data_IF_431778341868
#
_entry.id   IF_431778341868
#
_cell.length_a   1.000
_cell.length_b   1.000
_cell.length_c   1.000
_cell.angle_alpha   90.00
_cell.angle_beta   90.00
_cell.angle_gamma   90.00
#
_symmetry.space_group_name_H-M   'P 1'
#
loop_
_entity.id
_entity.type
_entity.pdbx_description
1 polymer ?
#
# COMPACT_ATOMS: atom_id res chain seq x y z
N UNK A 1 -11.28 -20.34 -11.68
CA UNK A 1 -10.87 -18.96 -12.71
C UNK A 1 -9.09 -19.17 -12.37
N UNK A 2 -8.58 -18.27 -13.37
CA UNK A 2 -7.65 -18.04 -13.46
C UNK A 2 -8.04 -16.62 -13.02
N UNK A 3 -7.19 -15.64 -11.87
CA UNK A 3 -7.75 -14.55 -11.19
C UNK A 3 -6.39 -13.63 -11.86
N UNK A 4 -6.83 -12.60 -12.69
CA UNK A 4 -5.58 -11.50 -12.86
C UNK A 4 -4.63 -11.53 -11.80
N UNK A 5 -4.75 -11.69 -10.85
CA UNK A 5 -3.68 -11.49 -9.72
C UNK A 5 -2.83 -12.79 -9.97
N UNK A 6 -3.22 -14.27 -9.66
CA UNK A 6 -2.57 -15.37 -10.58
C UNK A 6 -1.74 -15.04 -11.63
N UNK A 7 -2.31 -14.67 -12.79
CA UNK A 7 -1.64 -14.33 -13.95
C UNK A 7 -0.58 -13.50 -14.21
N UNK A 8 -0.75 -12.57 -13.17
CA UNK A 8 0.03 -11.35 -13.16
C UNK A 8 1.81 -11.53 -12.20
N UNK A 9 1.27 -12.46 -11.24
CA UNK A 9 2.01 -12.89 -9.93
C UNK A 9 3.13 -14.33 -10.91
N UNK A 10 2.36 -14.40 -11.87
CA UNK A 10 2.81 -15.56 -12.44
C UNK A 10 4.45 -14.81 -13.49
N UNK A 11 3.85 -14.13 -14.12
CA UNK A 11 4.73 -12.95 -15.20
C UNK A 11 5.82 -13.02 -14.02
N UNK A 12 5.55 -12.11 -13.13
CA UNK A 12 6.28 -11.59 -11.83
C UNK A 12 7.49 -12.58 -11.55
N UNK A 13 7.00 -14.06 -11.49
CA UNK A 13 8.04 -14.98 -11.11
C UNK A 13 8.81 -15.74 -12.46
N UNK A 14 8.75 -15.73 -13.78
CA UNK A 14 9.26 -15.89 -14.65
C UNK A 14 10.67 -15.64 -14.93
N UNK A 15 11.03 -14.15 -13.89
CA UNK A 15 12.12 -13.83 -13.48
C UNK A 15 12.64 -14.46 -11.90
N UNK A 16 13.07 -15.41 -12.04
CA UNK A 16 13.43 -16.09 -10.66
C UNK A 16 14.73 -15.06 -10.13
N UNK A 17 15.64 -14.59 -10.88
CA UNK A 17 16.78 -13.84 -9.95
C UNK A 17 15.99 -12.14 -9.91
N UNK A 18 15.38 -11.64 -10.36
CA UNK A 18 14.63 -10.37 -9.95
C UNK A 18 13.56 -10.27 -8.92
N UNK A 19 12.69 -11.85 -8.87
CA UNK A 19 12.23 -11.96 -7.76
C UNK A 19 13.27 -11.97 -6.22
N UNK A 20 13.65 -13.10 -6.58
CA UNK A 20 14.35 -13.45 -5.40
C UNK A 20 15.29 -12.15 -4.57
N UNK A 21 16.04 -11.08 -5.36
CA UNK A 21 16.40 -9.80 -5.23
C UNK A 21 15.27 -8.77 -4.43
N UNK A 22 14.02 -8.93 -5.67
CA UNK A 22 12.64 -7.92 -4.39
C UNK A 22 12.45 -8.55 -3.48
N UNK A 23 12.05 -10.12 -3.06
CA UNK A 23 11.95 -10.38 -1.92
C UNK A 23 13.09 -10.48 -0.81
N UNK A 24 14.30 -10.02 -1.24
CA UNK A 24 15.27 -9.67 -0.33
C UNK A 24 15.16 -8.32 0.34
N UNK A 25 15.12 -7.56 -0.50
CA UNK A 25 14.87 -6.10 -0.54
C UNK A 25 13.91 -5.84 0.48
N UNK A 26 12.58 -6.25 0.14
CA UNK A 26 11.56 -6.05 1.42
C UNK A 26 12.01 -6.30 2.61
N UNK A 27 12.31 -7.81 2.21
CA UNK A 27 12.63 -8.37 4.35
C UNK A 27 14.11 -7.45 4.83
N UNK A 28 14.75 -6.97 4.01
CA UNK A 28 16.04 -5.94 4.23
C UNK A 28 14.92 -4.20 5.21
N UNK A 29 14.24 -3.93 4.44
CA UNK A 29 13.54 -3.06 4.93
C UNK A 29 12.31 -3.34 6.24
N UNK A 30 11.74 -4.78 6.19
CA UNK A 30 11.30 -5.01 7.44
C UNK A 30 12.32 -4.97 8.46
N UNK A 31 13.23 -5.66 8.09
CA UNK A 31 14.40 -6.03 9.47
C UNK A 31 14.68 -4.57 9.71
N UNK A 32 14.95 -3.15 8.93
CA UNK A 32 14.95 -2.06 9.10
C UNK A 32 13.67 -1.36 10.15
N UNK A 33 12.73 -1.35 9.63
CA UNK A 33 11.74 -0.99 10.27
C UNK A 33 11.42 -1.68 11.72
N UNK A 34 11.25 -3.02 11.81
CA UNK A 34 11.56 -3.75 13.41
C UNK A 34 12.67 -3.01 14.24
N UNK A 35 14.05 -3.01 13.79
CA UNK A 35 15.39 -2.30 14.88
C UNK A 35 15.04 -1.19 14.99
N UNK A 36 13.70 0.12 14.30
CA UNK A 36 13.54 0.97 14.60
C UNK A 36 12.79 1.54 15.07
N UNK A 37 11.91 0.02 15.51
CA UNK A 37 10.46 0.11 16.18
C UNK A 37 10.81 -0.73 17.88
N UNK A 38 11.69 -1.34 17.62
CA UNK A 38 12.59 -1.96 18.94
C UNK A 38 13.96 -0.79 19.72
N UNK A 39 13.87 -0.31 19.04
CA UNK A 39 14.72 0.93 19.71
C UNK A 39 14.17 1.80 20.36
N UNK A 40 12.47 2.02 20.74
CA UNK A 40 12.02 2.88 21.23
C UNK A 40 11.03 2.35 21.76
N UNK A 41 10.99 2.08 23.56
CA UNK A 41 10.62 1.41 24.56
C UNK A 41 8.88 1.86 24.72
N UNK A 42 8.61 3.06 24.48
CA UNK A 42 7.23 3.40 24.01
C UNK A 42 7.12 2.74 22.93
N UNK A 43 6.98 1.81 21.84
CA UNK A 43 6.61 1.78 20.97
C UNK A 43 4.85 1.05 20.55
N UNK A 44 5.02 0.12 21.70
CA UNK A 44 3.09 -0.16 21.59
C UNK A 44 2.47 0.77 21.85
N UNK A 45 2.89 2.08 23.03
CA UNK A 45 2.00 2.65 23.72
C UNK A 45 1.50 3.58 22.46
N UNK A 46 2.40 4.22 21.86
CA UNK A 46 2.39 4.59 20.42
C UNK A 46 1.91 4.99 19.37
N UNK A 47 1.41 3.23 19.24
CA UNK A 47 0.28 2.39 18.23
C UNK A 47 -0.86 2.56 18.82
N UNK A 48 -0.95 2.57 19.90
CA UNK A 48 -2.06 2.48 20.66
C UNK A 48 -2.99 3.77 20.87
N UNK A 49 -2.20 5.04 21.10
CA UNK A 49 -2.31 6.36 20.81
C UNK A 49 -2.39 6.92 19.30
N UNK A 50 -1.74 6.53 18.63
CA UNK A 50 -2.06 6.34 17.14
C UNK A 50 -3.38 6.12 16.69
N UNK A 51 -3.84 4.85 17.19
CA UNK A 51 -4.84 4.10 17.07
C UNK A 51 -6.17 4.79 17.31
N UNK A 52 -5.88 5.38 18.56
CA UNK A 52 -7.21 6.06 19.18
C UNK A 52 -7.47 7.55 18.89
N UNK A 53 -6.40 8.15 18.67
CA UNK A 53 -6.03 9.70 17.99
C UNK A 53 -7.25 9.19 16.44
N UNK A 54 -6.84 8.61 15.83
CA UNK A 54 -7.68 8.00 14.25
C UNK A 54 -8.86 7.61 14.52
N UNK A 55 -9.30 6.87 15.46
CA UNK A 55 -10.78 6.42 15.56
C UNK A 55 -10.85 7.44 16.10
N UNK A 56 -11.12 8.80 17.38
CA UNK A 56 -11.25 9.59 17.65
C UNK A 56 -11.79 10.58 16.27
N UNK A 57 -10.83 10.51 15.48
CA UNK A 57 -10.70 11.62 14.65
C UNK A 57 -12.13 11.54 13.37
N UNK A 58 -11.87 10.08 13.01
CA UNK A 58 -13.01 9.60 12.03
C UNK A 58 -14.36 9.40 12.67
N UNK A 59 -14.33 9.70 13.93
CA UNK A 59 -15.90 9.33 14.35
C UNK A 59 -16.00 11.16 14.32
N UNK A 60 -15.00 11.73 14.70
CA UNK A 60 -15.59 13.33 14.73
C UNK A 60 -14.86 14.17 13.29
N UNK A 61 -15.23 13.58 12.47
CA UNK A 61 -14.47 13.86 11.06
C UNK A 61 -15.36 15.15 10.94
N UNK A 62 -16.45 15.55 10.61
CA UNK A 62 -17.04 17.02 10.09
C UNK A 62 -16.61 17.61 11.10
N UNK A 63 -16.68 17.78 12.19
CA UNK A 63 -16.20 18.74 12.91
C UNK A 63 -14.61 19.40 12.67
N UNK A 64 -13.52 18.00 12.63
CA UNK A 64 -12.64 18.55 12.46
C UNK A 64 -12.66 19.14 11.07
N UNK A 65 -13.12 18.48 10.23
CA UNK A 65 -12.56 19.16 8.64
C UNK A 65 -13.44 20.73 8.29
N UNK A 66 -14.15 20.84 9.38
CA UNK A 66 -14.85 22.31 9.70
C UNK A 66 -13.73 23.37 10.22
N UNK A 67 -13.50 22.45 11.13
CA UNK A 67 -12.15 23.71 12.08
C UNK A 67 -11.30 23.44 11.06
N UNK A 68 -10.89 22.65 10.72
CA UNK A 68 -9.51 22.65 9.93
C UNK A 68 -9.62 23.76 8.02
N UNK A 69 -10.81 23.70 7.51
CA UNK A 69 -11.25 24.83 6.58
C UNK A 69 -11.29 26.05 7.16
N UNK A 70 -12.12 26.83 8.20
CA UNK A 70 -12.32 27.65 8.80
C UNK A 70 -10.53 28.26 9.06
N UNK A 71 -10.03 27.30 9.38
CA UNK A 71 -8.85 28.00 9.58
C UNK A 71 -7.95 28.40 8.88
N UNK A 72 -7.95 27.77 6.99
CA UNK A 72 -6.97 28.00 6.31
C UNK A 72 -7.76 28.82 5.70
N UNK A 73 -9.12 29.01 5.32
CA UNK A 73 -9.43 30.59 4.84
C UNK A 73 -9.55 31.92 5.65
N UNK A 74 -9.35 31.67 7.05
CA UNK A 74 -9.00 32.62 7.70
C UNK A 74 -7.74 33.07 7.12
N UNK A 75 -6.47 32.40 6.63
CA UNK A 75 -5.66 33.01 6.09
C UNK A 75 -5.43 32.83 4.77
N UNK A 76 -6.44 33.27 4.00
CA UNK A 76 -6.89 33.48 2.14
C UNK A 76 -6.24 32.28 1.40
N UNK A 77 -6.69 31.44 2.15
CA UNK A 77 -6.71 29.86 1.59
C UNK A 77 -7.99 29.62 1.12
N UNK A 78 -7.93 29.48 -0.30
CA UNK A 78 -8.92 29.05 -1.04
C UNK A 78 -9.43 27.16 -1.09
N UNK A 79 -10.61 26.74 -0.61
CA UNK A 79 -10.76 25.57 0.03
C UNK A 79 -11.88 24.94 -0.70
N UNK A 80 -11.44 23.88 -1.16
CA UNK A 80 -12.61 23.71 -2.44
C UNK A 80 -12.92 21.66 -1.56
N UNK A 81 -14.02 21.35 -2.29
CA UNK A 81 -14.72 19.99 -2.03
C UNK A 81 -14.78 19.14 -2.98
N UNK A 82 -14.36 18.20 -2.88
CA UNK A 82 -14.54 17.04 -3.99
C UNK A 82 -14.97 15.58 -3.52
N UNK A 83 -16.49 15.52 -4.56
CA UNK A 83 -16.94 14.47 -3.86
C UNK A 83 -16.38 13.16 -4.62
N UNK A 84 -15.62 13.19 -5.47
CA UNK A 84 -15.24 12.24 -6.06
C UNK A 84 -14.14 12.43 -6.76
N UNK A 85 -13.49 11.23 -7.88
CA UNK A 85 -12.43 11.51 -8.92
C UNK A 85 -12.34 12.63 -9.42
N UNK A 86 -13.43 13.00 -10.25
CA UNK A 86 -14.28 13.37 -11.10
C UNK A 86 -14.59 14.58 -11.21
N UNK A 87 -14.94 15.00 -9.93
CA UNK A 87 -15.29 16.32 -9.39
C UNK A 87 -13.63 16.92 -8.75
N UNK A 88 -12.91 16.05 -7.96
CA UNK A 88 -11.34 16.64 -7.89
C UNK A 88 -10.74 16.66 -9.63
N UNK A 89 -10.79 15.82 -10.46
CA UNK A 89 -10.32 16.45 -11.78
C UNK A 89 -10.46 17.28 -12.09
N UNK A 90 -11.63 17.65 -12.08
CA UNK A 90 -12.25 19.33 -12.73
C UNK A 90 -11.95 20.13 -12.02
N UNK A 91 -11.91 20.52 -10.61
CA UNK A 91 -11.62 21.58 -9.69
C UNK A 91 -9.97 21.83 -10.13
N UNK A 92 -9.27 20.70 -10.11
CA UNK A 92 -8.21 21.07 -10.49
C UNK A 92 -7.88 21.29 -11.78
N UNK A 93 -8.68 20.89 -12.69
CA UNK A 93 -8.09 21.60 -14.15
C UNK A 93 -8.82 23.50 -14.05
N UNK A 94 -9.93 23.59 -13.53
CA UNK A 94 -10.58 24.86 -13.95
C UNK A 94 -9.62 26.26 -13.18
N UNK A 95 -9.21 25.54 -12.03
CA UNK A 95 -7.96 26.03 -11.39
C UNK A 95 -6.62 26.46 -12.12
N UNK A 96 -6.62 25.64 -12.84
CA UNK A 96 -5.26 25.77 -13.92
C UNK A 96 -5.03 26.57 -15.37
N UNK A 97 -6.39 26.10 -15.76
CA UNK A 97 -7.34 26.98 -17.03
C UNK A 97 -7.14 28.38 -16.68
N UNK A 98 -7.91 28.44 -15.61
CA UNK A 98 -7.89 30.18 -15.09
C UNK A 98 -6.86 30.93 -14.60
N UNK A 99 -5.97 30.35 -14.51
CA UNK A 99 -4.44 30.82 -14.21
C UNK A 99 -3.28 30.74 -15.94
N UNK A 100 -4.24 30.35 -16.69
CA UNK A 100 -3.34 30.05 -18.42
C UNK A 100 -2.39 29.22 -17.56
N UNK A 101 -2.22 28.11 -17.16
CA UNK A 101 -1.12 27.14 -16.81
C UNK A 101 -0.83 25.86 -17.36
N UNK A 102 0.14 25.93 -18.09
CA UNK A 102 0.22 24.76 -19.04
C UNK A 102 0.89 23.86 -18.75
N UNK A 103 2.01 23.72 -17.61
CA UNK A 103 3.34 22.96 -17.05
C UNK A 103 2.86 22.95 -15.79
N UNK A 104 2.54 21.97 -14.68
CA UNK A 104 2.19 21.66 -13.16
C UNK A 104 3.56 20.87 -12.96
N UNK A 105 4.08 20.93 -11.86
CA UNK A 105 4.77 20.17 -11.49
C UNK A 105 4.48 19.37 -10.08
N UNK A 106 4.38 18.20 -9.62
CA UNK A 106 3.72 17.64 -8.31
C UNK A 106 4.84 16.65 -7.67
N UNK A 107 4.47 17.30 -6.56
CA UNK A 107 5.04 15.83 -5.71
C UNK A 107 4.59 15.09 -5.51
N UNK A 108 4.76 13.78 -4.96
CA UNK A 108 4.37 12.49 -5.02
C UNK A 108 2.70 12.75 -4.13
N UNK A 109 1.49 12.24 -4.84
CA UNK A 109 0.64 11.73 -3.89
C UNK A 109 -0.19 10.90 -4.33
N UNK A 110 -0.51 10.34 -3.70
CA UNK A 110 -1.36 8.62 -3.66
C UNK A 110 -2.43 9.03 -4.16
N UNK A 111 -3.22 10.35 -3.68
CA UNK A 111 -4.96 10.48 -3.90
C UNK A 111 -4.93 11.23 -5.20
N UNK A 112 -3.90 11.76 -5.90
CA UNK A 112 -3.75 11.74 -7.38
C UNK A 112 -3.72 11.02 -8.11
N UNK A 113 -3.29 9.66 -8.20
CA UNK A 113 -2.86 8.17 -8.53
C UNK A 113 -4.49 7.65 -8.55
N UNK A 114 -4.90 7.84 -7.03
CA UNK A 114 -6.47 6.91 -7.34
C UNK A 114 -7.15 7.83 -7.91
N UNK A 115 -7.09 9.38 -8.01
CA UNK A 115 -8.14 9.82 -9.02
C UNK A 115 -8.06 9.76 -10.64
N UNK A 116 -6.66 9.44 -10.90
CA UNK A 116 -6.33 9.08 -12.29
C UNK A 116 -5.87 10.34 -13.01
N UNK A 117 -5.58 11.72 -11.75
CA UNK A 117 -5.25 13.11 -12.32
C UNK A 117 -4.32 13.42 -13.97
N UNK A 118 -2.79 13.02 -13.89
CA UNK A 118 -2.03 13.12 -14.57
C UNK A 118 -2.89 12.72 -15.76
N UNK A 119 -3.55 11.75 -16.41
CA UNK A 119 -3.90 11.23 -17.71
C UNK A 119 -5.18 12.28 -18.04
N UNK A 120 -5.74 12.51 -16.77
CA UNK A 120 -6.93 13.42 -17.04
C UNK A 120 -6.75 14.88 -17.78
N UNK A 121 -5.38 15.23 -16.79
CA UNK A 121 -4.87 16.46 -17.28
C UNK A 121 -4.00 16.82 -18.45
N UNK A 122 -3.30 15.44 -18.61
CA UNK A 122 -2.57 15.31 -20.10
C UNK A 122 -3.57 15.64 -21.28
N UNK A 123 -4.35 14.87 -21.02
CA UNK A 123 -5.76 14.97 -22.20
C UNK A 123 -6.51 16.29 -22.51
N UNK A 124 -5.77 17.36 -21.69
CA UNK A 124 -6.19 18.78 -21.49
C UNK A 124 -5.30 19.60 -22.13
N UNK A 125 -4.61 19.53 -22.10
CA UNK A 125 -3.00 19.80 -23.20
C UNK A 125 -2.11 20.60 -21.50
N UNK A 126 -2.16 19.72 -20.36
CA UNK A 126 -1.80 20.05 -19.28
C UNK A 126 0.20 19.44 -18.78
N UNK A 127 1.29 19.78 -19.15
CA UNK A 127 2.21 18.85 -18.73
C UNK A 127 2.50 19.01 -17.52
N UNK A 128 1.97 17.10 -17.02
CA UNK A 128 2.24 17.48 -15.35
C UNK A 128 3.55 16.76 -15.21
N UNK A 129 4.84 16.89 -14.23
CA UNK A 129 6.00 16.59 -14.32
C UNK A 129 5.77 16.08 -12.33
N UNK A 130 6.31 14.58 -12.84
CA UNK A 130 6.33 14.19 -11.30
C UNK A 130 7.62 14.47 -10.48
N UNK A 131 7.89 15.03 -9.76
CA UNK A 131 9.19 15.22 -8.96
C UNK A 131 10.17 14.73 -7.58
N UNK A 132 8.99 13.74 -7.51
CA UNK A 132 9.52 12.22 -6.82
C UNK A 132 10.41 11.63 -7.83
N UNK A 133 12.02 11.18 -7.47
CA UNK A 133 12.57 10.18 -8.25
C UNK A 133 11.95 9.40 -8.76
N UNK A 134 11.37 7.98 -7.77
CA UNK A 134 10.76 7.06 -8.34
C UNK A 134 9.46 6.93 -8.83
N UNK A 135 8.54 8.36 -8.60
CA UNK A 135 7.53 8.41 -9.64
C UNK A 135 8.05 8.67 -11.34
N UNK A 136 9.17 9.73 -11.16
CA UNK A 136 9.30 10.64 -12.44
C UNK A 136 10.42 9.42 -12.89
N UNK A 137 10.90 8.39 -12.07
CA UNK A 137 11.31 7.14 -13.51
C UNK A 137 10.50 6.42 -13.68
N UNK A 138 8.89 5.92 -13.34
CA UNK A 138 8.08 5.44 -13.50
C UNK A 138 7.08 6.26 -14.70
N UNK A 139 7.20 7.59 -14.70
CA UNK A 139 6.48 8.36 -15.57
C UNK A 139 6.99 8.41 -16.78
N UNK A 140 8.60 8.20 -16.81
CA UNK A 140 9.46 8.35 -18.00
C UNK A 140 9.20 6.67 -18.47
N UNK A 141 9.17 5.57 -17.84
CA UNK A 141 8.98 4.53 -18.64
C UNK A 141 7.70 4.20 -18.86
N UNK A 142 6.21 4.77 -18.67
CA UNK A 142 4.93 5.07 -19.00
C UNK A 142 4.36 3.68 -17.99
N UNK A 143 4.91 3.62 -16.57
CA UNK A 143 4.62 2.52 -15.80
C UNK A 143 3.79 3.40 -14.16
N UNK A 144 3.12 2.13 -13.73
CA UNK A 144 2.35 2.20 -12.40
C UNK A 144 3.27 2.70 -11.08
N UNK A 145 3.12 2.62 -10.08
CA UNK A 145 3.50 2.70 -8.95
C UNK A 145 3.38 1.29 -8.69
N UNK A 146 4.67 0.75 -8.14
CA UNK A 146 4.39 -0.64 -7.71
C UNK A 146 4.43 -1.14 -6.36
N UNK A 147 4.05 0.19 -5.66
CA UNK A 147 4.60 0.86 -4.16
C UNK A 147 4.30 2.09 -3.74
N UNK A 148 3.71 2.29 -2.13
CA UNK A 148 3.24 3.30 -2.23
C UNK A 148 4.28 4.64 -1.62
N UNK A 149 5.45 3.85 -1.18
CA UNK A 149 6.29 4.38 -0.77
C UNK A 149 7.45 4.88 -1.56
N UNK A 150 7.46 3.54 -1.67
CA UNK A 150 8.83 3.20 -2.89
C UNK A 150 8.60 3.03 -4.72
N UNK A 151 7.86 3.93 -4.89
CA UNK A 151 7.30 3.28 -6.39
C UNK A 151 7.61 2.71 -7.48
N UNK A 152 9.23 2.95 -7.35
CA UNK A 152 9.81 2.42 -8.37
C UNK A 152 10.99 1.02 -8.05
N UNK A 153 10.41 0.81 -6.63
CA UNK A 153 11.35 -0.45 -5.86
C UNK A 153 11.34 -1.75 -6.81
N UNK A 154 10.86 -1.71 -7.87
CA UNK A 154 10.65 -3.30 -8.45
C UNK A 154 12.06 -2.87 -9.81
N UNK A 155 12.47 -1.70 -9.78
CA UNK A 155 13.63 -1.80 -10.97
C UNK A 155 15.02 -1.96 -9.78
N UNK A 156 16.20 -2.15 -11.05
CA UNK A 156 17.15 -2.11 -10.99
C UNK A 156 18.05 -0.90 -11.37
N UNK A 157 19.12 -0.45 -10.53
CA UNK A 157 19.83 0.47 -11.25
C UNK A 157 19.92 1.14 -12.28
N UNK A 158 21.11 -0.52 -12.80
CA UNK A 158 20.82 -0.72 -14.22
C UNK A 158 19.88 0.03 -15.04
N UNK A 159 18.63 -0.74 -14.92
CA UNK A 159 17.66 -0.47 -15.80
C UNK A 159 16.82 1.12 -15.69
N UNK A 160 17.06 1.67 -14.70
CA UNK A 160 16.74 3.42 -14.47
C UNK A 160 18.43 3.78 -15.17
N UNK A 161 19.49 3.61 -15.30
CA UNK A 161 20.31 4.14 -16.03
C UNK A 161 20.46 3.93 -17.06
N UNK A 162 20.12 2.86 -17.74
CA UNK A 162 19.86 2.74 -19.13
C UNK A 162 18.55 3.68 -19.56
N UNK A 163 17.60 3.25 -19.15
CA UNK A 163 16.22 4.96 -19.32
C UNK A 163 16.95 5.94 -19.51
N UNK A 164 17.88 6.20 -18.65
CA UNK A 164 18.14 7.96 -18.07
C UNK A 164 19.18 8.09 -19.69
N UNK A 165 19.81 7.00 -19.93
CA UNK A 165 20.73 7.56 -21.49
C UNK A 165 19.64 7.31 -22.60
N UNK A 166 18.78 6.55 -22.60
CA UNK A 166 17.65 6.47 -23.46
C UNK A 166 17.07 8.13 -23.79
N UNK A 167 16.39 8.30 -22.89
CA UNK A 167 16.20 9.87 -22.41
C UNK A 167 16.82 10.84 -22.30
N UNK A 168 18.13 10.94 -22.86
CA UNK A 168 18.94 12.10 -22.86
C UNK A 168 19.40 12.55 -21.47
N UNK A 169 18.54 12.29 -20.07
CA UNK A 169 19.10 12.63 -18.67
C UNK A 169 20.36 12.76 -18.26
N UNK A 170 21.33 10.81 -18.90
CA UNK A 170 22.30 10.98 -18.44
C UNK A 170 23.28 10.61 -19.77
N UNK A 171 24.28 11.41 -19.69
CA UNK A 171 25.53 11.45 -20.41
C UNK A 171 26.82 10.69 -20.77
N UNK A 172 26.90 9.87 -19.21
CA UNK A 172 28.03 9.34 -19.05
C UNK A 172 27.61 7.59 -19.74
N UNK A 173 27.74 6.91 -20.36
CA UNK A 173 27.48 5.95 -20.73
C UNK A 173 27.85 4.36 -20.15
N UNK A 174 26.83 3.82 -19.79
CA UNK A 174 27.12 2.55 -18.36
C UNK A 174 27.85 3.19 -17.04
N UNK A 175 27.72 4.45 -16.77
CA UNK A 175 27.68 5.02 -15.24
C UNK A 175 26.22 4.98 -14.34
N UNK A 176 26.06 3.61 -14.10
CA UNK A 176 24.96 3.16 -12.96
C UNK A 176 25.22 3.90 -11.59
N UNK A 177 26.46 4.61 -11.07
CA UNK A 177 26.57 4.75 -9.82
C UNK A 177 25.23 5.62 -9.18
N UNK A 178 24.63 4.88 -8.00
CA UNK A 178 23.32 5.64 -7.45
C UNK A 178 23.73 7.41 -7.25
N UNK A 179 24.72 7.71 -6.90
CA UNK A 179 24.82 9.41 -6.69
C UNK A 179 25.07 9.99 -8.25
N UNK A 180 25.50 9.28 -9.36
CA UNK A 180 25.85 10.01 -10.54
C UNK A 180 23.92 10.29 -11.04
N UNK A 181 23.34 9.15 -10.87
CA UNK A 181 22.20 9.25 -11.20
C UNK A 181 21.20 10.19 -10.79
N UNK A 182 21.52 9.95 -9.42
CA UNK A 182 20.69 11.28 -9.05
C UNK A 182 21.20 12.73 -9.25
N UNK A 183 22.47 13.25 -9.52
CA UNK A 183 22.64 14.26 -10.23
C UNK A 183 22.01 14.38 -11.41
N UNK A 184 21.80 13.46 -12.23
CA UNK A 184 21.27 13.66 -13.70
C UNK A 184 19.90 14.14 -13.50
N UNK A 185 19.52 13.42 -12.28
CA UNK A 185 17.52 13.67 -12.25
C UNK A 185 17.75 15.32 -11.78
N UNK A 186 18.12 15.30 -10.51
CA UNK A 186 18.27 16.56 -9.86
C UNK A 186 18.48 17.67 -10.73
N UNK A 187 19.65 17.46 -12.23
CA UNK A 187 19.64 18.89 -13.28
C UNK A 187 18.60 18.57 -14.22
N UNK A 188 17.98 17.67 -14.20
CA UNK A 188 17.06 17.14 -15.41
C UNK A 188 16.02 18.41 -14.69
N UNK A 189 15.34 17.95 -13.44
CA UNK A 189 14.00 18.29 -12.94
C UNK A 189 14.31 19.88 -12.78
N UNK A 190 16.10 20.02 -12.31
CA UNK A 190 15.83 21.50 -12.10
C UNK A 190 14.78 23.10 -13.07
N UNK A 191 15.33 22.61 -14.39
CA UNK A 191 14.35 23.33 -15.36
C UNK A 191 13.02 23.13 -15.13
N UNK A 192 12.40 21.66 -14.79
CA UNK A 192 10.67 21.74 -15.01
C UNK A 192 10.39 22.79 -13.80
N UNK A 193 10.56 22.71 -12.41
CA UNK A 193 10.51 23.51 -11.76
C UNK A 193 10.34 24.90 -11.62
N UNK A 194 11.77 25.11 -12.78
CA UNK A 194 12.08 26.69 -13.41
C UNK A 194 10.86 27.14 -13.93
N UNK A 195 10.16 26.26 -15.03
CA UNK A 195 8.98 26.76 -15.81
C UNK A 195 7.82 26.40 -15.48
N UNK A 196 7.47 25.81 -14.26
CA UNK A 196 6.76 24.91 -13.51
C UNK A 196 5.45 26.65 -13.58
N UNK A 197 4.21 26.70 -13.99
CA UNK A 197 2.91 27.97 -13.08
C UNK A 197 3.10 27.21 -12.44
N UNK A 198 2.57 25.69 -11.91
CA UNK A 198 1.70 25.42 -11.11
C UNK A 198 2.46 24.35 -10.09
N UNK A 199 2.38 24.37 -8.70
CA UNK A 199 2.87 23.23 -8.23
C UNK A 199 2.18 22.82 -7.19
N UNK A 200 1.92 21.14 -7.27
CA UNK A 200 0.95 20.34 -6.39
C UNK A 200 1.49 19.69 -5.81
N UNK A 201 1.58 19.83 -4.18
CA UNK A 201 1.59 18.66 -3.01
C UNK A 201 -0.02 17.63 -2.70
N UNK A 202 0.38 16.40 -2.17
CA UNK A 202 -0.21 15.77 -1.02
C UNK A 202 0.27 16.07 0.09
N UNK A 203 -0.85 15.52 0.99
CA UNK A 203 -0.84 15.94 2.56
C UNK A 203 -0.64 14.71 3.50
N UNK A 204 0.36 14.37 3.98
CA UNK A 204 0.47 13.20 4.93
C UNK A 204 -0.87 13.12 6.22
N UNK A 205 -0.76 14.65 6.58
CA UNK A 205 -1.66 15.07 7.69
C UNK A 205 -1.81 16.56 7.61
N UNK A 206 -3.13 16.54 7.89
CA UNK A 206 -3.81 17.73 8.21
C UNK A 206 -4.61 18.31 9.30
N UNK A 207 -3.51 19.02 9.86
CA UNK A 207 -3.99 19.82 11.53
C UNK A 207 -4.89 20.11 11.85
N UNK A 208 -5.93 19.71 12.24
CA UNK A 208 -7.59 20.70 12.72
C UNK A 208 -7.52 22.40 12.79
N UNK A 209 -7.16 22.43 14.48
CA UNK A 209 -6.68 23.28 15.41
C UNK A 209 -5.94 24.44 14.42
N UNK A 210 -5.21 24.25 13.59
CA UNK A 210 -4.22 25.81 13.08
C UNK A 210 -4.06 25.29 11.90
N UNK A 211 -5.08 24.06 10.82
CA UNK A 211 -4.89 24.31 8.97
C UNK A 211 -3.53 23.99 8.65
N UNK A 212 -2.94 23.44 9.11
CA UNK A 212 -1.32 23.10 8.81
C UNK A 212 -1.53 21.87 7.78
N UNK A 213 -1.20 21.77 6.56
CA UNK A 213 -0.89 21.23 5.23
C UNK A 213 0.34 20.40 5.95
N UNK A 214 0.98 18.94 6.28
CA UNK A 214 2.04 18.58 6.91
C UNK A 214 2.14 17.68 5.50
N UNK A 215 3.68 17.81 5.14
CA UNK A 215 4.25 16.74 4.20
C UNK A 215 5.69 16.41 4.68
N UNK A 216 5.53 15.15 4.39
CA UNK A 216 6.77 14.35 5.11
C UNK A 216 7.76 13.84 4.14
N UNK A 217 8.65 14.29 3.53
CA UNK A 217 9.27 13.44 2.49
C UNK A 217 10.43 13.67 2.66
N UNK A 218 11.67 12.72 2.15
CA UNK A 218 13.32 12.51 2.62
C UNK A 218 13.84 13.03 1.20
N UNK A 219 13.32 13.93 0.15
CA UNK A 219 13.71 14.56 -1.16
C UNK A 219 12.90 16.48 -0.71
N UNK A 220 14.00 17.20 -1.05
CA UNK A 220 13.30 18.45 -1.34
C UNK A 220 12.32 19.02 -2.38
N UNK A 221 11.69 17.92 -3.03
CA UNK A 221 10.75 18.24 -4.67
C UNK A 221 9.36 18.79 -3.55
N UNK A 222 8.61 18.47 -2.55
CA UNK A 222 7.76 19.16 -2.03
C UNK A 222 7.46 20.60 -2.07
N UNK A 223 8.73 20.76 -1.01
CA UNK A 223 9.41 22.27 -1.07
C UNK A 223 9.43 22.88 -2.17
N UNK A 224 10.40 22.43 -3.40
CA UNK A 224 10.49 23.53 -4.63
C UNK A 224 9.32 23.30 -5.46
N UNK A 225 8.44 22.53 -5.54
CA UNK A 225 7.02 22.40 -5.57
C UNK A 225 6.32 23.27 -5.49
N UNK A 226 6.16 23.49 -4.34
CA UNK A 226 6.02 25.32 -3.49
C UNK A 226 6.09 26.25 -3.46
N UNK A 227 7.22 26.28 -3.68
CA UNK A 227 8.33 27.64 -3.22
C UNK A 227 8.73 28.12 -5.06
N UNK A 228 8.34 27.37 -5.82
CA UNK A 228 9.28 28.40 -7.30
C UNK A 228 7.87 28.68 -7.83
N UNK A 229 6.51 27.88 -8.25
CA UNK A 229 5.29 28.57 -8.62
C UNK A 229 4.66 29.53 -7.66
N UNK A 230 3.81 29.87 -8.83
CA UNK A 230 3.24 31.00 -7.95
C UNK A 230 1.49 30.70 -7.42
N UNK A 231 1.11 29.16 -7.97
CA UNK A 231 0.17 28.49 -7.65
C UNK A 231 0.66 27.09 -6.76
N UNK A 232 0.22 27.15 -6.00
CA UNK A 232 -0.05 25.96 -4.76
C UNK A 232 -1.22 25.49 -4.71
N UNK A 233 -1.09 23.96 -5.49
CA UNK A 233 -2.44 23.00 -4.88
C UNK A 233 -1.78 21.80 -3.77
N UNK A 234 -3.23 21.52 -3.20
CA UNK A 234 -3.12 20.49 -2.28
C UNK A 234 -4.10 19.84 -2.44
N UNK A 235 -3.71 18.13 -2.99
CA UNK A 235 -4.75 16.81 -3.08
C UNK A 235 -4.72 16.74 -1.55
N UNK A 236 -5.78 16.95 -1.04
CA UNK A 236 -5.82 15.75 0.55
C UNK A 236 -7.29 15.31 0.49
N UNK A 237 -7.10 13.81 0.83
CA UNK A 237 -8.14 12.76 1.56
C UNK A 237 -8.76 13.42 3.04
N UNK A 238 -9.83 13.37 2.79
CA UNK A 238 -10.41 13.60 4.08
C UNK A 238 -10.13 12.74 5.44
N UNK A 239 -9.52 11.74 5.18
CA UNK A 239 -9.05 10.84 6.26
C UNK A 239 -7.95 11.06 7.18
N UNK A 240 -7.17 12.08 6.44
CA UNK A 240 -5.60 12.63 6.58
C UNK A 240 -5.80 13.74 7.87
N UNK A 241 -7.15 14.30 8.53
CA UNK A 241 -6.98 15.25 9.85
C UNK A 241 -6.62 14.61 11.11
N UNK A 242 -6.13 15.24 11.77
CA UNK A 242 -5.40 14.92 12.90
C UNK A 242 -5.77 16.08 13.80
N UNK A 243 -6.15 15.95 15.30
CA UNK A 243 -6.86 16.96 15.75
C UNK A 243 -5.82 17.98 16.35
N UNK A 244 -4.65 18.10 16.48
CA UNK A 244 -3.88 19.15 16.64
C UNK A 244 -2.51 18.63 16.81
N UNK A 245 -1.15 19.44 17.25
CA UNK A 245 0.36 18.75 16.69
C UNK A 245 0.60 18.03 18.02
N UNK A 246 0.23 17.51 19.15
CA UNK A 246 0.11 16.30 19.99
C UNK A 246 0.13 15.68 19.56
N UNK A 247 -1.30 15.50 18.99
CA UNK A 247 -1.31 14.14 17.93
C UNK A 247 -0.62 14.12 16.88
N UNK A 248 -0.39 15.23 15.93
CA UNK A 248 0.37 14.28 14.79
C UNK A 248 2.10 14.39 15.51
N UNK A 249 2.30 14.52 16.53
CA UNK A 249 3.82 14.51 17.23
C UNK A 249 3.83 12.68 17.22
N UNK A 250 3.15 12.24 17.43
CA UNK A 250 3.02 10.72 17.83
C UNK A 250 2.53 10.17 16.29
N UNK A 251 2.20 10.48 15.26
CA UNK A 251 2.17 10.15 14.08
C UNK A 251 3.43 10.38 13.28
N UNK A 252 4.20 11.60 13.48
CA UNK A 252 5.67 11.82 13.21
C UNK A 252 6.50 10.87 13.24
N UNK A 253 6.42 10.56 15.11
CA UNK A 253 7.45 9.20 15.82
C UNK A 253 7.19 7.86 15.22
N UNK A 254 6.63 7.33 14.63
CA UNK A 254 5.61 6.21 13.64
C UNK A 254 5.52 5.89 12.50
N UNK A 255 5.51 7.50 11.19
CA UNK A 255 5.27 7.36 10.16
C UNK A 255 6.25 6.56 9.51
N UNK A 256 8.01 7.56 9.57
CA UNK A 256 9.07 7.31 8.79
C UNK A 256 9.77 6.00 9.43
N UNK A 257 9.45 6.05 10.61
CA UNK A 257 9.99 4.40 11.47
C UNK A 257 9.07 3.00 10.93
N UNK A 258 7.92 3.08 10.57
CA UNK A 258 7.73 2.09 10.06
C UNK A 258 7.51 2.47 8.49
N UNK A 259 7.88 3.09 7.85
CA UNK A 259 7.81 3.24 6.18
C UNK A 259 8.92 2.62 5.91
N UNK A 260 10.17 3.32 5.93
CA UNK A 260 11.80 3.07 5.47
C UNK A 260 12.78 2.62 6.57
N UNK A 261 12.03 2.35 7.64
CA UNK A 261 13.28 2.37 9.17
C UNK A 261 13.79 3.15 9.26
N UNK A 262 13.35 4.64 9.39
CA UNK A 262 14.03 6.08 9.36
C UNK A 262 14.05 6.66 11.08
N UNK A 263 14.35 7.00 11.82
CA UNK A 263 13.77 7.57 12.89
C UNK A 263 13.20 9.09 12.55
N UNK A 264 13.38 10.10 11.42
CA UNK A 264 13.15 10.81 10.79
C UNK A 264 12.21 10.84 9.37
N UNK A 265 11.74 11.65 8.95
CA UNK A 265 11.97 12.37 7.25
C UNK A 265 13.11 13.35 7.45
N UNK A 266 13.96 13.05 6.17
CA UNK A 266 14.89 14.51 5.62
C UNK A 266 13.74 16.19 6.07
N UNK A 267 12.93 15.84 5.41
CA UNK A 267 12.06 17.26 5.49
C UNK A 267 10.30 16.93 5.75
N UNK A 268 10.24 17.68 6.82
CA UNK A 268 8.82 17.81 7.48
C UNK A 268 8.45 19.25 7.27
N UNK A 269 7.13 19.36 5.91
CA UNK A 269 7.30 20.79 5.74
C UNK A 269 5.83 20.91 6.15
N UNK A 270 5.16 22.40 6.89
CA UNK A 270 4.08 22.86 7.06
C UNK A 270 3.78 23.78 6.36
N UNK A 271 2.68 23.99 5.25
CA UNK A 271 1.98 24.98 4.47
C UNK A 271 1.07 25.28 5.49
N UNK A 272 0.55 26.86 5.32
CA UNK A 272 -0.90 26.57 5.94
C UNK A 272 -1.52 28.32 5.63
N UNK A 273 -0.75 29.15 4.77
CA UNK A 273 -1.28 30.19 3.92
C UNK A 273 -0.16 30.42 2.63
N UNK A 274 -0.52 30.57 1.43
CA UNK A 274 0.38 31.03 0.78
C UNK A 274 1.31 31.97 0.71
N UNK A 275 2.38 31.70 0.27
CA UNK A 275 3.65 32.92 -0.02
C UNK A 275 3.30 34.41 -0.41
N UNK A 276 4.02 35.57 0.18
CA UNK A 276 3.66 36.65 -0.61
C UNK A 276 3.41 36.71 -2.15
N UNK A 277 2.50 36.95 -2.68
CA UNK A 277 2.17 36.98 -3.93
C UNK A 277 1.92 35.77 -4.68
N UNK A 278 1.64 34.50 -4.23
CA UNK A 278 1.37 33.38 -4.31
C UNK A 278 -0.37 33.47 -3.65
N UNK A 279 -0.64 32.01 -4.57
CA UNK A 279 -1.97 31.44 -3.92
C UNK A 279 -1.90 30.36 -3.57
N UNK A 280 -2.79 29.69 -2.91
CA UNK A 280 -2.75 28.73 -2.44
C UNK A 280 -4.45 27.94 -2.52
N UNK A 281 -4.60 26.86 -3.00
CA UNK A 281 -5.75 26.00 -3.00
C UNK A 281 -5.39 24.69 -2.34
N UNK A 282 -6.40 24.52 -2.00
CA UNK A 282 -6.68 22.83 -0.82
C UNK A 282 -7.70 22.57 -0.99
N UNK A 283 -8.03 21.33 -2.40
CA UNK A 283 -9.02 20.49 -2.12
C UNK A 283 -8.83 19.20 -1.37
N UNK A 284 -10.17 19.27 -0.73
CA UNK A 284 -10.41 18.29 0.29
C UNK A 284 -11.25 16.85 -0.76
N UNK A 285 -10.94 16.04 -0.61
CA UNK A 285 -11.73 15.07 -1.23
C UNK A 285 -11.92 13.67 -0.40
N UNK A 286 -13.34 13.76 -0.47
CA UNK A 286 -14.09 12.53 -0.19
C UNK A 286 -13.52 10.90 -0.79
N UNK A 287 -13.72 10.91 -2.22
CA UNK A 287 -13.87 9.89 -2.91
C UNK A 287 -14.23 8.76 -2.23
N UNK A 288 -15.14 8.55 -1.62
CA UNK A 288 -15.94 6.84 -1.33
C UNK A 288 -15.94 6.41 0.53
N UNK A 289 -15.13 7.92 1.05
CA UNK A 289 -14.32 7.86 2.44
C UNK A 289 -15.41 7.84 3.60
N UNK A 290 -16.56 8.75 2.88
CA UNK A 290 -17.50 8.53 3.57
C UNK A 290 -18.28 7.09 3.90
N UNK A 291 -18.38 6.66 2.66
CA UNK A 291 -18.62 5.17 2.37
C UNK A 291 -18.55 4.35 3.41
N UNK A 292 -16.75 4.57 3.43
CA UNK A 292 -16.15 3.34 4.37
C UNK A 292 -16.33 3.93 5.80
N UNK A 293 -16.93 4.58 6.35
CA UNK A 293 -16.86 5.02 7.37
C UNK A 293 -18.16 4.87 7.86
N UNK A 294 -19.04 5.02 7.24
CA UNK A 294 -20.58 3.81 7.18
C UNK A 294 -20.58 2.36 7.34
N UNK A 295 -19.14 1.66 7.25
CA UNK A 295 -18.84 0.64 6.85
C UNK A 295 -18.27 0.01 7.94
N UNK A 296 -19.75 -0.77 9.09
CA UNK A 296 -19.18 -1.23 10.25
C UNK A 296 -18.28 -1.96 10.74
N UNK A 297 -17.94 -3.10 9.55
CA UNK A 297 -16.68 -3.83 9.24
C UNK A 297 -15.71 -3.49 9.15
N UNK A 298 -15.37 -2.26 8.44
CA UNK A 298 -13.90 -1.91 7.37
C UNK A 298 -13.73 -0.44 7.59
N UNK A 299 -14.55 0.24 8.45
CA UNK A 299 -14.11 1.71 8.48
C UNK A 299 -12.80 1.54 9.36
N UNK A 300 -12.17 1.04 9.91
CA UNK A 300 -10.74 1.07 10.69
C UNK A 300 -9.56 1.31 9.31
N UNK A 301 -10.14 1.13 7.80
CA UNK A 301 -9.27 1.09 6.63
C UNK A 301 -8.91 2.95 6.65
N UNK A 302 -10.00 3.51 7.28
CA UNK A 302 -9.39 5.02 7.55
C UNK A 302 -8.48 5.83 8.18
N UNK A 303 -7.95 4.43 9.53
CA UNK A 303 -7.22 4.91 10.12
C UNK A 303 -5.76 4.65 9.26
N UNK A 304 -5.65 4.41 7.88
CA UNK A 304 -4.35 4.17 7.23
C UNK A 304 -3.45 5.64 6.99
N UNK A 305 -2.22 5.56 8.03
CA UNK A 305 -1.34 6.86 7.14
C UNK A 305 -0.22 6.15 6.30
N UNK A 306 -0.86 5.59 5.25
CA UNK A 306 -0.10 5.30 3.97
C UNK A 306 1.65 4.81 3.94
N UNK A 307 2.33 4.23 5.07
CA UNK A 307 3.31 4.21 5.48
C UNK A 307 3.78 2.84 5.12
N UNK A 308 2.75 2.44 3.98
CA UNK A 308 3.42 0.98 3.43
C UNK A 308 3.95 -0.63 4.19
N UNK A 309 4.27 -0.11 5.39
CA UNK A 309 4.49 -1.26 6.50
C UNK A 309 4.21 -2.85 6.15
N UNK A 310 2.96 -2.37 5.84
CA UNK A 310 2.24 -3.73 5.84
C UNK A 310 2.43 -4.77 4.53
N UNK A 311 2.75 -3.85 3.19
CA UNK A 311 3.46 -4.44 2.37
C UNK A 311 4.88 -4.74 2.07
N UNK A 312 6.03 -4.08 2.99
CA UNK A 312 6.82 -5.00 3.61
C UNK A 312 7.37 -6.22 4.10
N UNK A 313 6.04 -6.37 4.69
CA UNK A 313 6.20 -7.45 5.83
C UNK A 313 5.66 -9.07 4.69
N UNK A 314 4.23 -8.26 4.11
CA UNK A 314 3.74 -9.30 3.48
C UNK A 314 4.43 -10.52 2.06
N UNK A 315 4.04 -11.87 2.83
CA UNK A 315 4.80 -12.64 2.05
C UNK A 315 3.72 -12.65 0.73
N UNK A 316 3.05 -12.34 0.23
CA UNK A 316 2.65 -12.57 -1.06
C UNK A 316 3.08 -11.85 -1.82
N UNK A 317 2.75 -10.16 -1.42
CA UNK A 317 3.35 -8.84 -2.35
C UNK A 317 4.70 -8.90 -2.54
N UNK A 318 5.68 -9.68 -1.60
CA UNK A 318 7.10 -9.79 -1.88
C UNK A 318 7.62 -10.70 -2.93
N UNK A 319 6.67 -11.78 -3.52
CA UNK A 319 6.45 -12.93 -3.98
C UNK A 319 5.70 -12.80 -5.20
N UNK A 320 4.76 -11.86 -5.11
CA UNK A 320 4.39 -11.49 -6.50
C UNK A 320 3.74 -9.82 -7.03
N UNK A 321 5.18 -9.09 -6.61
CA UNK A 321 4.91 -7.81 -6.95
C UNK A 321 3.97 -7.22 -6.81
N UNK A 322 4.07 -5.69 -6.82
CA UNK A 322 2.74 -4.55 -6.96
C UNK A 322 1.88 -4.78 -8.17
N UNK A 323 2.23 -4.86 -8.99
CA UNK A 323 1.30 -5.08 -10.22
C UNK A 323 0.43 -6.18 -10.23
N UNK A 324 -0.06 -7.59 -9.46
CA UNK A 324 -0.32 -8.40 -9.20
C UNK A 324 -1.29 -8.36 -8.59
N UNK A 325 -1.71 -7.00 -7.96
CA UNK A 325 -2.92 -7.00 -6.91
C UNK A 325 -3.85 -6.07 -8.12
N UNK A 326 -3.60 -5.36 -9.24
CA UNK A 326 -4.37 -4.28 -10.61
C UNK A 326 -5.13 -3.35 -9.85
N UNK A 327 -4.78 -2.90 -8.49
CA UNK A 327 -5.07 -1.73 -7.66
C UNK A 327 -4.13 -0.96 -7.78
N UNK A 328 -4.18 0.84 -7.75
CA UNK A 328 -2.82 1.79 -7.68
C UNK A 328 -2.48 1.26 -6.09
N UNK A 329 -2.97 1.17 -4.79
CA UNK A 329 -2.55 0.54 -3.96
C UNK A 329 -2.33 -0.97 -3.78
N UNK A 330 -1.11 -1.60 -3.80
CA UNK A 330 -0.90 -2.99 -3.63
C UNK A 330 -0.98 -3.61 -2.30
N UNK A 331 -1.17 -4.62 -2.21
CA UNK A 331 -0.13 -5.45 -0.49
C UNK A 331 -1.74 -5.56 0.41
N UNK A 332 -1.91 -5.66 1.73
CA UNK A 332 -2.56 -6.11 2.54
C UNK A 332 -4.18 -4.80 2.96
N UNK A 333 -3.67 -3.57 2.55
CA UNK A 333 -4.66 -2.26 2.83
C UNK A 333 -5.02 -2.18 1.26
N UNK A 334 -4.34 -2.37 0.05
CA UNK A 334 -5.21 -2.61 -1.00
C UNK A 334 -5.95 -3.93 -1.56
N UNK A 335 -5.97 -4.87 -0.75
CA UNK A 335 -7.07 -5.61 -0.83
C UNK A 335 -8.43 -4.87 -0.13
N UNK A 336 -8.05 -4.32 0.69
CA UNK A 336 -9.28 -3.77 1.69
C UNK A 336 -10.01 -2.43 0.82
N UNK A 337 -9.30 -1.77 0.02
CA UNK A 337 -9.59 -0.54 -0.37
C UNK A 337 -10.22 -1.14 -1.05
N UNK A 338 -9.62 -2.23 -2.09
CA UNK A 338 -10.10 -2.41 -3.53
C UNK A 338 -11.44 -2.81 -3.31
N UNK A 339 -11.77 -4.31 -2.56
CA UNK A 339 -12.98 -4.60 -2.03
C UNK A 339 -14.09 -3.34 -1.57
N UNK A 340 -13.55 -2.24 -0.86
CA UNK A 340 -14.64 -1.51 -0.87
C UNK A 340 -14.90 -0.78 -1.98
N UNK A 341 -14.16 -0.46 -2.79
CA UNK A 341 -14.84 0.46 -3.94
C UNK A 341 -15.37 -0.74 -5.33
N UNK A 342 -14.71 -2.11 -4.97
CA UNK A 342 -15.57 -2.74 -6.15
C UNK A 342 -15.01 -4.23 -5.90
N UNK A 343 -15.99 -4.97 -4.70
CA UNK A 343 -15.74 -6.22 -4.77
C UNK A 343 -15.66 -7.05 -5.65
N UNK A 344 -16.72 -7.12 -6.70
CA UNK A 344 -17.00 -8.04 -8.09
C UNK A 344 -15.11 -7.93 -9.02
N UNK A 345 -14.36 -6.49 -9.13
CA UNK A 345 -13.18 -6.94 -9.76
C UNK A 345 -11.82 -7.24 -8.71
N UNK A 346 -12.13 -6.96 -7.66
CA UNK A 346 -10.96 -7.18 -6.71
C UNK A 346 -10.53 -8.45 -5.51
N UNK A 347 -12.12 -8.67 -5.83
CA UNK A 347 -12.30 -10.81 -4.81
C UNK A 347 -10.75 -11.72 -5.01
N UNK A 348 -10.38 -11.34 -6.28
CA UNK A 348 -9.27 -12.53 -6.63
C UNK A 348 -8.19 -12.22 -5.46
N UNK A 349 -7.61 -11.10 -4.76
CA UNK A 349 -6.82 -10.56 -4.03
C UNK A 349 -7.22 -11.03 -2.50
N UNK A 350 -8.28 -11.28 -2.10
CA UNK A 350 -8.53 -11.37 -1.16
C UNK A 350 -8.24 -12.84 -0.81
N UNK A 351 -8.37 -13.73 -2.00
CA UNK A 351 -7.89 -15.34 -2.04
C UNK A 351 -6.51 -15.37 -1.62
N UNK A 352 -5.77 -14.75 -2.27
CA UNK A 352 -4.51 -14.67 -2.57
C UNK A 352 -3.72 -14.09 -1.13
N UNK A 353 -4.32 -13.91 -0.03
CA UNK A 353 -4.13 -13.37 1.45
C UNK A 353 -3.82 -14.81 1.77
N UNK A 354 -2.80 -15.17 2.65
CA UNK A 354 -1.90 -16.50 3.32
C UNK A 354 -2.67 -16.15 4.61
N UNK A 355 -3.45 -15.00 5.34
CA UNK A 355 -4.27 -14.62 6.97
C UNK A 355 -3.04 -14.87 7.56
N UNK A 356 -1.66 -14.70 7.74
CA UNK A 356 -0.78 -14.55 8.45
C UNK A 356 -0.42 -13.42 9.52
N UNK A 357 -1.32 -12.20 9.28
CA UNK A 357 -2.00 -10.79 10.19
C UNK A 357 -0.32 -10.86 9.94
N UNK A 358 0.78 -10.89 9.86
CA UNK A 358 2.34 -9.87 9.92
C UNK A 358 1.66 -8.45 9.40
N UNK A 359 0.74 -8.15 8.36
CA UNK A 359 0.35 -6.72 8.51
C UNK A 359 -0.36 -6.36 9.59
N UNK A 360 -0.57 -6.82 10.37
CA UNK A 360 -1.63 -6.66 11.46
C UNK A 360 -0.29 -6.31 12.65
N UNK A 361 0.46 -6.81 13.12
CA UNK A 361 1.50 -6.70 13.84
C UNK A 361 2.36 -5.56 13.48
N UNK A 362 2.86 -5.49 12.56
CA UNK A 362 3.09 -4.82 11.94
C UNK A 362 2.57 -2.96 11.98
N UNK A 363 1.53 -2.79 12.05
CA UNK A 363 0.80 -1.59 11.47
C UNK A 363 0.72 -1.02 12.47
N UNK A 364 1.47 0.41 11.81
CA UNK A 364 1.74 1.55 12.78
C UNK A 364 0.67 2.32 13.87
N UNK A 365 -0.40 2.36 12.94
CA UNK A 365 -2.53 2.82 13.29
C UNK A 365 -2.93 1.65 13.61
N UNK A 366 -2.83 0.16 13.72
CA UNK A 366 -3.70 -0.74 14.16
C UNK A 366 -5.03 -0.53 13.52
N UNK A 367 -5.05 -0.96 11.83
CA UNK A 367 -5.35 -0.86 10.92
C UNK A 367 -6.59 -2.07 10.96
N UNK A 368 -5.31 -3.02 11.35
CA UNK A 368 -6.14 -4.38 11.36
C UNK A 368 -6.37 -5.03 9.97
N UNK A 369 -5.03 -4.76 8.91
CA UNK A 369 -5.87 -4.93 7.39
C UNK A 369 -5.80 -6.84 6.93
N UNK A 370 -5.18 -7.13 7.63
CA UNK A 370 -5.15 -9.06 7.38
C UNK A 370 -6.71 -9.53 8.41
N UNK A 371 -6.83 -9.16 9.60
CA UNK A 371 -8.52 -9.21 9.95
C UNK A 371 -9.53 -9.03 9.26
N UNK A 372 -9.13 -7.64 8.49
CA UNK A 372 -10.03 -7.19 7.90
C UNK A 372 -10.33 -8.24 6.06
N UNK A 373 -9.16 -8.44 5.77
CA UNK A 373 -9.10 -9.87 4.77
C UNK A 373 -9.68 -10.45 5.13
N UNK A 374 -10.07 -11.04 6.12
CA UNK A 374 -10.29 -12.47 6.64
C UNK A 374 -11.83 -12.46 7.19
N UNK A 375 -12.47 -11.24 7.15
CA UNK A 375 -13.84 -10.61 7.10
C UNK A 375 -14.88 -10.73 5.79
N UNK A 376 -13.82 -10.05 5.09
CA UNK A 376 -14.03 -10.28 3.21
C UNK A 376 -14.42 -12.02 2.55
N UNK A 377 -13.23 -12.64 3.38
CA UNK A 377 -13.13 -14.35 3.39
C UNK A 377 -14.94 -14.80 3.32
N UNK A 378 -15.01 -14.25 4.80
CA UNK A 378 -16.43 -15.18 4.69
C UNK A 378 -17.70 -14.36 4.17
N UNK A 379 -17.26 -13.45 3.44
CA UNK A 379 -18.34 -12.84 2.85
C UNK A 379 -18.42 -13.23 1.58
N UNK A 380 -17.28 -13.58 0.80
CA UNK A 380 -17.06 -13.94 -0.39
C UNK A 380 -18.07 -14.84 -1.04
N UNK A 381 -18.73 -15.92 -0.35
CA UNK A 381 -19.82 -16.93 -0.71
C UNK A 381 -21.35 -16.18 -0.67
N UNK A 382 -21.40 -15.06 0.28
CA UNK A 382 -22.89 -14.61 0.38
C UNK A 382 -22.59 -13.24 -1.16
N UNK A 383 -21.49 -12.65 -1.35
CA UNK A 383 -21.63 -11.99 -2.57
C UNK A 383 -21.40 -12.96 -3.86
N UNK A 384 -21.46 -14.17 -3.79
CA UNK A 384 -21.71 -15.02 -5.15
C UNK A 384 -19.90 -14.77 -5.65
N UNK A 385 -19.24 -15.23 -5.06
CA UNK A 385 -17.55 -14.74 -5.31
C UNK A 385 -16.64 -16.02 -5.24
N UNK A 386 -17.18 -16.45 -4.30
CA UNK A 386 -16.48 -18.08 -3.93
C UNK A 386 -16.46 -19.24 -4.99
N UNK A 387 -14.79 -19.67 -4.96
CA UNK A 387 -14.56 -20.17 -6.22
C UNK A 387 -15.89 -21.85 -6.02
N UNK A 388 -16.34 -22.28 -6.70
CA UNK A 388 -17.38 -23.62 -6.66
C UNK A 388 -16.51 -24.94 -6.31
N UNK A 389 -15.08 -25.12 -6.64
CA UNK A 389 -14.17 -26.12 -6.50
C UNK A 389 -13.92 -26.13 -5.00
N UNK A 390 -13.73 -24.30 -4.16
CA UNK A 390 -13.58 -24.48 -3.10
C UNK A 390 -14.37 -24.59 -2.52
N UNK A 391 -15.54 -24.49 -2.55
CA UNK A 391 -17.17 -24.23 -1.89
C UNK A 391 -17.31 -25.79 -1.23
N UNK A 392 -16.85 -26.88 -2.97
CA UNK A 392 -17.32 -28.40 -2.67
C UNK A 392 -16.06 -29.09 -1.52
N UNK A 393 -14.90 -28.35 -2.06
CA UNK A 393 -14.28 -29.26 -0.90
C UNK A 393 -13.74 -28.65 1.01
N UNK A 394 -14.59 -27.52 0.76
CA UNK A 394 -15.24 -26.76 2.03
C UNK A 394 -15.98 -27.35 2.92
N UNK A 395 -17.39 -27.98 2.18
CA UNK A 395 -18.21 -28.82 2.36
C UNK A 395 -18.00 -30.25 2.96
N UNK A 396 -17.48 -30.32 1.57
CA UNK A 396 -16.59 -32.17 1.95
C UNK A 396 -15.47 -32.23 3.18
N UNK A 397 -15.13 -31.25 3.30
CA UNK A 397 -13.99 -30.79 4.75
C UNK A 397 -15.07 -30.98 5.89
N UNK A 398 -15.99 -30.46 5.73
CA UNK A 398 -16.81 -30.13 6.97
C UNK A 398 -17.91 -31.63 7.47
N UNK A 399 -18.03 -32.49 6.21
CA UNK A 399 -18.60 -33.42 6.66
C UNK A 399 -17.59 -34.58 7.21
N UNK A 400 -16.17 -34.49 6.69
CA UNK A 400 -15.50 -34.97 7.28
C UNK A 400 -15.41 -34.93 8.37
N UNK A 401 -15.19 -33.44 9.54
CA UNK A 401 -14.59 -33.18 10.64
C UNK A 401 -15.66 -33.15 11.58
N UNK A 402 -17.43 -33.35 10.96
CA UNK A 402 -18.21 -33.43 12.07
C UNK A 402 -18.69 -34.84 11.95
N UNK A 403 -18.26 -35.68 11.35
CA UNK A 403 -18.21 -37.61 11.54
C UNK A 403 -17.09 -37.82 12.47
N UNK A 404 -16.83 -37.95 13.27
CA UNK A 404 -15.71 -38.90 13.84
C UNK A 404 -14.78 -40.24 13.05
N UNK A 405 -16.51 -41.02 12.93
CA UNK A 405 -16.02 -42.36 12.04
C UNK A 405 -15.12 -42.18 10.86
N UNK A 406 -15.35 -41.03 10.08
CA UNK A 406 -15.25 -40.59 9.44
C UNK A 406 -13.73 -40.54 9.07
N UNK A 407 -13.52 -39.32 9.37
CA UNK A 407 -12.44 -38.75 10.22
C UNK A 407 -11.30 -39.99 10.97
N UNK A 408 -11.52 -40.75 11.67
CA UNK A 408 -10.78 -41.51 11.94
C UNK A 408 -10.07 -42.88 10.73
N UNK A 409 -11.43 -43.02 10.39
CA UNK A 409 -11.06 -43.78 8.97
C UNK A 409 -10.10 -43.43 7.95
N UNK A 410 -10.48 -42.08 7.01
CA UNK A 410 -9.86 -41.18 6.41
C UNK A 410 -8.17 -41.13 7.24
N UNK A 411 -8.09 -40.97 8.71
CA UNK A 411 -6.77 -40.95 8.71
C UNK A 411 -5.73 -42.20 8.94
N UNK A 412 -6.81 -43.32 9.14
CA UNK A 412 -5.84 -44.83 8.69
C UNK A 412 -5.77 -45.26 6.95
N UNK A 413 -6.43 -44.39 6.46
CA UNK A 413 -6.35 -44.49 4.87
C UNK A 413 -5.35 -43.89 4.35
N UNK A 414 -5.05 -42.66 4.70
CA UNK A 414 -4.06 -41.44 4.39
C UNK A 414 -2.63 -41.58 4.10
N UNK A 415 -2.06 -42.83 4.80
CA UNK A 415 -0.48 -43.03 4.11
C UNK A 415 -0.53 -44.10 2.89
N UNK A 416 -1.81 -44.28 2.52
CA UNK A 416 -1.77 -44.74 1.23
C UNK A 416 -1.29 -43.75 -0.13
N UNK A 417 -1.73 -42.93 0.34
CA UNK A 417 -1.63 -41.09 -0.20
C UNK A 417 -0.02 -41.12 -0.48
N UNK A 418 0.31 -42.13 -0.05
CA UNK A 418 2.09 -41.83 -0.09
C UNK A 418 2.67 -42.74 -1.13
N UNK A 419 1.80 -43.47 -1.88
CA UNK A 419 2.03 -44.43 -2.86
C UNK A 419 1.60 -43.60 -4.15
N UNK A 420 1.07 -42.70 -4.13
CA UNK A 420 0.94 -42.08 -5.61
C UNK A 420 2.09 -41.06 -6.10
N UNK A 421 2.44 -41.27 -7.21
CA UNK A 421 3.40 -40.38 -7.89
C UNK A 421 3.75 -39.61 -8.47
N UNK A 422 4.67 -38.32 -7.60
CA UNK A 422 4.76 -37.16 -7.81
C UNK A 422 4.39 -36.62 -9.19
N UNK A 423 4.57 -37.61 -9.83
CA UNK A 423 4.12 -37.16 -11.26
C UNK A 423 2.38 -36.50 -11.27
N UNK A 424 1.81 -37.51 -10.93
CA UNK A 424 0.37 -37.24 -10.89
C UNK A 424 0.10 -36.36 -10.02
N UNK A 425 0.99 -35.97 -8.58
CA UNK A 425 0.34 -35.02 -7.68
C UNK A 425 0.27 -34.00 -7.73
N UNK A 426 1.34 -33.37 -9.33
CA UNK A 426 1.65 -31.87 -9.51
C UNK A 426 0.95 -31.89 -11.16
N UNK A 427 0.00 -32.75 -11.15
CA UNK A 427 -1.27 -32.67 -12.44
C UNK A 427 -2.51 -31.66 -11.69
N UNK A 428 -2.21 -30.00 -12.66
CA UNK A 428 -3.30 -29.04 -12.13
C UNK A 428 -4.60 -29.76 -12.11
N UNK A 429 -5.18 -30.41 -13.28
CA UNK A 429 -6.44 -30.88 -12.86
C UNK A 429 -6.98 -31.76 -12.18
N UNK A 430 -5.86 -32.37 -11.33
CA UNK A 430 -6.27 -33.41 -10.32
C UNK A 430 -6.34 -32.99 -9.17
N UNK A 431 -4.82 -31.58 -9.44
CA UNK A 431 -4.52 -31.10 -7.83
C UNK A 431 -3.92 -29.73 -8.31
N UNK A 432 -5.12 -28.98 -8.22
CA UNK A 432 -4.42 -27.18 -8.52
C UNK A 432 -3.41 -26.96 -7.17
N UNK A 433 -3.37 -27.49 -5.81
CA UNK A 433 -2.77 -26.96 -4.90
C UNK A 433 -1.25 -27.84 -5.13
N UNK A 434 -1.03 -28.88 -5.62
CA UNK A 434 0.44 -29.55 -6.00
C UNK A 434 1.59 -28.64 -6.56
N UNK A 435 0.91 -28.18 -7.63
CA UNK A 435 1.29 -27.17 -8.55
C UNK A 435 2.05 -26.09 -7.79
N UNK A 436 4.06 -26.34 -7.68
CA UNK A 436 4.54 -25.55 -7.20
C UNK A 436 4.88 -25.52 -5.70
N UNK A 437 4.14 -26.70 -5.18
CA UNK A 437 4.01 -27.45 -3.54
C UNK A 437 4.65 -28.67 -3.47
N UNK A 438 5.36 -28.93 -2.76
CA UNK A 438 5.85 -30.32 -2.58
C UNK A 438 4.38 -31.03 -1.74
N UNK A 439 4.11 -32.27 -1.81
CA UNK A 439 3.33 -33.45 -1.17
C UNK A 439 3.53 -33.45 0.66
N UNK A 440 2.81 -32.85 1.23
CA UNK A 440 3.55 -33.88 2.79
C UNK A 440 3.15 -34.99 2.82
N UNK A 441 4.29 -36.20 2.66
CA UNK A 441 3.86 -37.31 3.32
C UNK A 441 3.17 -37.64 4.71
N UNK A 442 2.46 -38.39 4.36
CA UNK A 442 1.44 -38.96 5.64
C UNK A 442 2.20 -39.20 6.57
N UNK A 443 2.19 -39.45 7.83
CA UNK A 443 2.80 -40.34 8.58
C UNK A 443 2.12 -41.97 8.77
N UNK A 444 2.80 -42.82 9.20
CA UNK A 444 2.02 -44.53 8.91
C UNK A 444 0.80 -44.50 10.24
N UNK A 445 1.08 -43.61 11.30
CA UNK A 445 0.41 -43.55 12.43
C UNK A 445 0.03 -42.53 12.17
N UNK A 446 -2.03 -42.01 12.48
CA UNK A 446 -1.80 -40.81 13.25
C UNK A 446 -2.03 -40.51 14.81
N UNK A 447 -1.63 -39.43 15.20
CA UNK A 447 -1.40 -38.98 16.69
C UNK A 447 -2.07 -39.78 17.30
N UNK A 448 -3.88 -39.70 17.26
CA UNK A 448 -4.76 -40.57 17.79
C UNK A 448 -4.15 -42.27 18.38
N UNK A 449 -3.76 -42.41 17.25
CA UNK A 449 -3.52 -43.64 17.41
C UNK A 449 -2.07 -44.25 17.93
N UNK A 450 -1.03 -43.25 17.98
CA UNK A 450 0.09 -43.39 18.82
C UNK A 450 -0.37 -42.98 20.26
N UNK A 451 -1.08 -42.03 20.37
CA UNK A 451 -1.56 -41.76 21.58
C UNK A 451 -2.56 -42.98 22.85
N UNK A 452 -3.50 -43.37 21.52
CA UNK A 452 -4.23 -44.66 22.61
C UNK A 452 -3.13 -45.67 22.98
N UNK A 453 -2.08 -45.85 22.01
CA UNK A 453 -0.76 -47.07 22.38
C UNK A 453 0.22 -46.56 23.48
N UNK A 454 0.00 -45.11 23.61
CA UNK A 454 0.94 -45.07 24.40
C UNK A 454 2.38 -44.33 24.12
N UNK A 455 2.88 -44.70 23.14
CA UNK A 455 3.83 -44.45 22.00
C UNK A 455 4.74 -43.01 21.90
N UNK A 456 3.83 -41.80 22.56
CA UNK A 456 4.10 -40.78 22.76
C UNK A 456 4.88 -40.39 24.19
N UNK A 457 4.79 -41.07 25.00
CA UNK A 457 5.29 -41.06 26.33
C UNK A 457 7.16 -42.14 26.36
N UNK A 458 6.99 -42.55 25.57
CA UNK A 458 8.82 -43.27 24.94
C UNK A 458 10.03 -42.47 24.68
N UNK A 459 9.54 -41.01 24.55
CA UNK A 459 10.73 -40.25 23.70
C UNK A 459 11.02 -39.45 25.05
N UNK A 460 10.20 -39.43 26.22
CA UNK A 460 10.72 -38.40 27.45
C UNK A 460 12.31 -39.48 27.91
N UNK A 461 12.23 -40.70 28.05
CA UNK A 461 12.97 -41.25 28.59
C UNK A 461 14.23 -42.16 27.99
N UNK A 462 14.57 -41.50 26.54
CA UNK A 462 15.95 -41.65 26.20
C UNK A 462 16.54 -40.38 26.01
N UNK A 463 16.33 -39.65 26.61
CA UNK A 463 17.01 -38.32 26.22
C UNK A 463 17.12 -37.77 28.26
N UNK A 464 17.20 -39.15 28.97
CA UNK A 464 17.84 -38.67 30.12
C UNK A 464 19.05 -40.21 30.09
#
# INVERSE_FOLDING_TARGET
MSTIHSEAARRFNDNRAKTTWHDATFWSLRQKRDNMASGLPEWEELREHASQIKQHTVTHLADYLEEFSTQLESRGVIVHWAKDANDFNNIVLDILQSHGVKKMVKSKSMLTEECAMNPFLENHDIDVVETDLGERILQLLHQKPSHIVMPAIHLKREEVGQMFEEKGISTEKGNYDPTYLTQCARKHLRNQFMEAGAGMTGCNFGVAKTGDIVVCTNEGNADMSTSMPKLHLVAMGIEKIVPDYKSLAVFQRLLCRSATGQPTTAYTSHFRQARPGAEMHVILVDNGRSDILANDEHWETLKCIRCGACMNTCPVYRRSGGYSYTYFIPGPIGINLGMLLDASRYSGNVSACTLCLSCDNVCPAKVNPGSQVYMWRQKLDSLHKADTMKKCMSKGMEELFNHPLLYSSALRLAPLANLIPDSLTHIRSLNPWGVGHAMPKFANESFQAMWKKGKLNQNEQKEQ
#
